data_IF_713946164824
#
_entry.id   IF_713946164824
#
_cell.length_a   1.000
_cell.length_b   1.000
_cell.length_c   1.000
_cell.angle_alpha   90.00
_cell.angle_beta   90.00
_cell.angle_gamma   90.00
#
_symmetry.space_group_name_H-M   'P 1'
#
loop_
_entity.id
_entity.type
_entity.pdbx_description
1 polymer ?
#
# COMPACT_ATOMS: atom_id res chain seq x y z
N UNK A 1 -0.16 20.74 -2.83
CA UNK A 1 -1.40 20.24 -2.48
C UNK A 1 -1.26 20.29 -0.70
N UNK A 2 -0.25 19.29 0.03
CA UNK A 2 -0.85 19.16 1.16
C UNK A 2 -0.44 20.67 2.04
N UNK A 3 0.19 21.31 1.51
CA UNK A 3 0.20 23.06 2.58
C UNK A 3 -1.42 23.88 2.51
N UNK A 4 -2.40 23.49 1.04
CA UNK A 4 -3.34 24.05 1.04
C UNK A 4 -4.45 23.25 1.82
N UNK A 5 -4.05 21.87 2.42
CA UNK A 5 -4.89 20.92 2.65
C UNK A 5 -5.32 21.44 4.22
N UNK A 6 -4.24 20.99 5.17
CA UNK A 6 -3.61 21.52 6.01
C UNK A 6 -4.85 22.17 6.57
N UNK A 7 -4.82 23.36 6.72
CA UNK A 7 -6.25 24.31 7.63
C UNK A 7 -7.37 23.57 7.79
N UNK A 8 -7.96 22.81 6.38
CA UNK A 8 -9.52 21.85 6.57
C UNK A 8 -9.46 20.71 7.54
N UNK A 9 -7.87 19.98 7.14
CA UNK A 9 -7.23 19.05 8.22
C UNK A 9 -7.54 19.36 9.44
N UNK A 10 -6.84 20.41 9.86
CA UNK A 10 -6.71 20.72 11.06
C UNK A 10 -8.11 21.07 12.14
N UNK A 11 -9.19 22.12 10.95
CA UNK A 11 -10.93 22.19 11.10
C UNK A 11 -11.54 20.68 11.49
N UNK A 12 -10.92 19.92 10.83
CA UNK A 12 -11.97 18.42 11.04
C UNK A 12 -10.91 17.19 11.80
N UNK A 13 -10.12 17.56 12.21
CA UNK A 13 -9.59 16.70 12.90
C UNK A 13 -8.59 15.56 12.29
N UNK A 14 -8.86 15.40 10.69
CA UNK A 14 -8.71 14.41 9.92
C UNK A 14 -7.27 14.38 9.72
N UNK A 15 -7.61 13.23 7.84
CA UNK A 15 -5.93 12.85 7.75
C UNK A 15 -5.41 12.95 6.38
N UNK A 16 -4.26 12.19 6.26
CA UNK A 16 -3.80 12.60 4.88
C UNK A 16 -3.12 11.69 4.78
N UNK A 17 -2.86 10.75 3.69
CA UNK A 17 -2.43 9.75 2.79
C UNK A 17 -1.56 9.67 1.92
N UNK A 18 -0.34 9.20 2.11
CA UNK A 18 0.44 9.41 0.94
C UNK A 18 0.46 8.03 0.37
N UNK A 19 1.04 8.36 -0.53
CA UNK A 19 1.50 6.80 -1.76
C UNK A 19 2.64 6.75 -1.56
N UNK A 20 3.44 6.01 -0.62
CA UNK A 20 4.63 5.53 -1.32
C UNK A 20 5.16 4.95 -2.52
N UNK A 21 5.99 4.28 -2.25
CA UNK A 21 6.55 2.60 -2.43
C UNK A 21 6.98 1.99 -1.49
N UNK A 22 7.77 0.58 -1.56
CA UNK A 22 8.58 0.30 -1.71
C UNK A 22 9.89 0.34 -1.69
N UNK A 23 9.90 0.86 -3.25
CA UNK A 23 10.97 1.51 -3.75
C UNK A 23 11.66 3.15 -3.20
N UNK A 24 11.61 2.94 -2.35
CA UNK A 24 11.55 4.17 -1.95
C UNK A 24 12.42 4.06 -0.29
N UNK A 25 12.06 2.68 0.06
CA UNK A 25 13.03 2.17 1.55
C UNK A 25 14.68 1.39 0.94
N UNK A 26 14.18 0.86 -0.07
CA UNK A 26 15.05 -0.11 -0.86
C UNK A 26 15.87 0.95 -1.91
N UNK A 27 17.20 0.07 -2.41
CA UNK A 27 17.86 0.68 -3.50
C UNK A 27 17.06 -0.03 -5.00
N UNK A 28 16.79 0.78 -6.05
CA UNK A 28 16.12 0.32 -7.13
C UNK A 28 16.97 0.80 -8.38
N UNK A 29 17.87 0.10 -8.68
CA UNK A 29 18.12 -0.20 -9.45
C UNK A 29 17.65 0.47 -11.51
N UNK A 30 18.15 1.25 -11.78
CA UNK A 30 17.51 1.65 -13.02
C UNK A 30 16.19 2.90 -13.06
N UNK A 31 15.52 2.90 -11.48
CA UNK A 31 14.78 3.22 -11.30
C UNK A 31 15.20 4.50 -9.68
N UNK A 32 16.57 4.53 -10.06
CA UNK A 32 17.20 5.50 -8.76
C UNK A 32 16.22 6.75 -8.80
N UNK A 33 15.94 7.56 -9.33
CA UNK A 33 14.94 9.25 -9.35
C UNK A 33 13.67 8.45 -8.91
N UNK A 34 12.87 7.42 -9.54
CA UNK A 34 11.52 7.00 -8.70
C UNK A 34 11.99 6.49 -7.17
N UNK A 35 12.66 5.65 -6.86
CA UNK A 35 13.21 5.64 -5.50
C UNK A 35 13.30 6.79 -4.80
N UNK A 36 14.39 7.85 -5.07
CA UNK A 36 14.33 8.95 -4.35
C UNK A 36 13.30 9.91 -4.53
N UNK A 37 12.84 9.66 -5.68
CA UNK A 37 11.15 10.78 -4.61
C UNK A 37 10.01 9.94 -4.36
N UNK A 38 10.27 8.27 -4.06
CA UNK A 38 9.31 7.85 -2.87
C UNK A 38 9.57 7.97 -1.72
N UNK A 39 11.32 7.54 -1.31
CA UNK A 39 12.23 8.64 -0.31
C UNK A 39 11.57 9.40 0.72
N UNK A 40 11.98 10.72 -0.50
CA UNK A 40 11.61 11.83 0.20
C UNK A 40 10.31 12.01 0.63
N UNK A 41 9.08 11.57 0.03
CA UNK A 41 7.85 11.82 0.44
C UNK A 41 7.68 10.54 1.84
N UNK A 42 8.22 9.93 2.39
CA UNK A 42 8.33 8.78 3.39
C UNK A 42 8.89 10.07 4.34
N UNK A 43 9.95 10.56 4.26
CA UNK A 43 10.93 11.20 5.25
C UNK A 43 9.17 12.83 5.23
N UNK A 44 9.17 13.33 4.06
CA UNK A 44 8.11 14.15 4.25
C UNK A 44 6.70 14.26 4.99
N UNK A 45 5.96 12.83 5.19
CA UNK A 45 4.98 12.77 5.75
C UNK A 45 5.48 12.20 7.26
N UNK A 46 6.41 11.84 7.77
CA UNK A 46 6.57 11.65 9.05
C UNK A 46 6.81 13.10 9.67
N UNK A 47 7.43 14.22 8.84
CA UNK A 47 7.03 15.55 9.01
C UNK A 47 6.44 16.17 9.16
N UNK A 48 5.22 16.16 8.58
CA UNK A 48 3.58 16.08 8.43
C UNK A 48 2.98 15.81 9.37
N UNK A 49 2.87 14.43 10.00
CA UNK A 49 2.72 13.68 11.24
C UNK A 49 2.94 14.27 12.66
N UNK A 50 4.45 14.84 12.33
CA UNK A 50 4.73 14.75 13.92
C UNK A 50 4.22 16.44 13.87
N UNK A 51 4.14 17.42 12.80
CA UNK A 51 4.10 19.10 13.09
C UNK A 51 2.46 18.89 13.30
N UNK A 52 1.67 18.39 12.64
CA UNK A 52 0.45 18.35 13.01
C UNK A 52 -0.36 17.07 13.90
N UNK A 53 0.65 16.17 14.76
CA UNK A 53 -0.11 15.88 15.72
C UNK A 53 -0.59 16.27 16.61
N UNK A 54 -0.48 17.82 17.29
CA UNK A 54 -1.52 18.60 17.98
C UNK A 54 -2.20 19.51 17.49
N UNK A 55 -2.73 18.98 16.30
CA UNK A 55 -4.17 19.73 15.73
C UNK A 55 -4.88 18.22 15.94
N UNK A 56 -4.34 17.23 16.13
CA UNK A 56 -5.30 15.78 16.32
C UNK A 56 -5.39 15.46 14.21
N UNK A 57 -4.42 15.41 13.62
CA UNK A 57 -4.27 15.27 12.25
C UNK A 57 -3.13 14.20 12.19
N UNK A 58 -4.19 13.24 11.66
CA UNK A 58 -3.20 12.08 11.44
C UNK A 58 -2.32 12.38 9.81
N UNK A 59 -0.99 11.53 9.71
CA UNK A 59 -0.47 11.29 8.20
C UNK A 59 0.16 9.99 8.44
N UNK A 60 0.09 9.11 7.34
CA UNK A 60 0.66 7.82 6.86
C UNK A 60 0.93 7.84 5.70
N UNK A 61 1.88 6.84 5.57
CA UNK A 61 2.31 6.55 3.85
C UNK A 61 1.66 4.93 3.73
N UNK A 62 1.27 4.40 2.63
CA UNK A 62 0.77 3.59 2.39
C UNK A 62 2.00 2.78 0.98
N UNK A 63 3.12 2.03 1.72
CA UNK A 63 4.00 1.72 0.47
C UNK A 63 3.87 0.21 -0.55
N UNK A 64 3.14 0.59 -1.47
CA UNK A 64 3.08 -1.00 -2.40
C UNK A 64 4.10 -0.93 -2.82
N UNK A 65 4.35 -2.80 -2.75
CA UNK A 65 4.66 -3.73 -3.67
C UNK A 65 4.94 -3.71 -5.23
N UNK A 66 4.95 -4.84 -6.17
CA UNK A 66 4.42 -4.74 -7.31
C UNK A 66 2.68 -5.21 -6.93
N UNK A 67 2.28 -4.41 -8.20
CA UNK A 67 0.64 -4.58 -8.22
C UNK A 67 0.47 -4.65 -9.62
N UNK A 68 -0.61 -5.22 -9.46
CA UNK A 68 -0.68 -5.85 -10.91
C UNK A 68 -2.14 -4.57 -11.31
N UNK A 69 -1.80 -4.03 -12.31
CA UNK A 69 -2.45 -2.81 -12.81
C UNK A 69 -2.38 -2.62 -14.22
N UNK A 70 -2.75 -2.01 -14.89
CA UNK A 70 -2.67 -1.13 -16.36
C UNK A 70 -1.06 -0.78 -16.61
N UNK A 71 -0.67 -0.25 -16.09
CA UNK A 71 0.90 0.49 -15.88
C UNK A 71 1.67 -1.04 -15.65
N UNK A 72 1.58 -1.84 -15.07
CA UNK A 72 2.63 -2.70 -14.70
C UNK A 72 2.37 -4.14 -15.78
N UNK A 73 1.53 -4.09 -16.70
CA UNK A 73 0.58 -5.17 -17.42
C UNK A 73 0.12 -4.96 -18.33
N UNK A 74 -0.23 -3.44 -18.67
CA UNK A 74 -0.69 -3.17 -20.08
C UNK A 74 -0.04 -3.40 -21.17
N UNK A 75 -0.50 -3.33 -22.46
CA UNK A 75 0.31 -3.73 -23.97
C UNK A 75 1.00 -2.47 -24.12
N UNK A 76 0.91 -1.59 -23.21
CA UNK A 76 1.30 0.07 -23.50
C UNK A 76 2.26 0.27 -22.38
N UNK A 77 2.38 -0.79 -21.26
CA UNK A 77 3.56 -1.08 -20.45
C UNK A 77 5.25 -1.25 -20.09
N UNK A 78 5.74 0.40 -19.92
CA UNK A 78 6.79 0.30 -19.99
C UNK A 78 7.80 -0.78 -19.30
N UNK A 79 7.03 -1.85 -18.80
CA UNK A 79 7.74 -2.86 -18.15
C UNK A 79 8.12 -4.12 -19.23
N UNK A 80 8.98 -4.70 -19.54
CA UNK A 80 9.02 -6.01 -20.62
C UNK A 80 8.72 -7.21 -19.88
N UNK A 81 8.03 -8.32 -20.90
CA UNK A 81 7.62 -9.46 -20.40
C UNK A 81 8.79 -9.83 -19.45
N UNK A 82 10.14 -10.07 -20.15
CA UNK A 82 11.11 -10.98 -18.93
C UNK A 82 11.08 -9.78 -17.33
N UNK A 83 11.33 -8.77 -17.78
CA UNK A 83 11.22 -7.71 -16.64
C UNK A 83 9.82 -7.68 -15.32
N UNK A 84 8.40 -8.16 -16.22
CA UNK A 84 7.60 -8.29 -15.19
C UNK A 84 7.59 -10.15 -14.83
N UNK A 85 8.16 -11.11 -15.03
CA UNK A 85 8.74 -12.18 -14.96
C UNK A 85 9.53 -11.84 -13.92
N UNK A 86 10.48 -11.32 -13.80
CA UNK A 86 11.48 -10.88 -12.70
C UNK A 86 10.78 -10.33 -11.34
N UNK A 87 10.07 -9.12 -11.96
CA UNK A 87 8.89 -8.66 -10.69
C UNK A 87 8.67 -9.74 -9.97
N UNK A 88 7.53 -10.65 -10.87
CA UNK A 88 6.98 -11.72 -10.07
C UNK A 88 7.05 -12.77 -8.96
N UNK A 89 8.84 -12.80 -9.81
CA UNK A 89 9.52 -14.30 -9.04
C UNK A 89 10.43 -13.37 -7.80
N UNK A 90 10.20 -11.93 -7.77
CA UNK A 90 11.04 -11.41 -6.26
C UNK A 90 9.65 -11.23 -5.50
N UNK A 91 8.68 -11.68 -5.50
CA UNK A 91 7.28 -11.62 -4.63
C UNK A 91 7.43 -12.73 -3.59
N UNK A 92 7.67 -12.77 -2.17
CA UNK A 92 7.18 -13.94 -1.64
C UNK A 92 6.25 -14.48 -1.68
N UNK A 93 5.10 -13.96 -1.68
CA UNK A 93 3.47 -14.23 -1.92
C UNK A 93 3.96 -14.41 -3.09
N UNK A 94 4.51 -14.88 -4.10
CA UNK A 94 4.23 -15.65 -5.40
C UNK A 94 3.31 -15.10 -6.53
N UNK A 95 2.68 -13.46 -5.80
CA UNK A 95 2.25 -13.28 -7.02
C UNK A 95 2.20 -11.51 -6.66
N UNK A 96 1.41 -10.87 -7.73
CA UNK A 96 1.39 -9.30 -7.78
C UNK A 96 0.30 -9.36 -6.23
N UNK A 97 0.12 -8.01 -5.92
CA UNK A 97 -0.88 -7.60 -4.94
C UNK A 97 -2.14 -6.99 -6.42
N UNK A 98 -3.38 -6.98 -5.89
CA UNK A 98 -4.37 -6.30 -6.64
C UNK A 98 -4.52 -4.53 -5.66
N UNK A 99 -4.93 -4.18 -6.56
CA UNK A 99 -5.69 -2.67 -6.58
C UNK A 99 -6.15 -2.64 -5.28
N UNK A 100 -6.83 -3.10 -5.32
CA UNK A 100 -8.17 -3.75 -4.09
C UNK A 100 -7.80 -3.98 -2.68
N UNK A 101 -6.47 -4.89 -2.66
CA UNK A 101 -6.16 -4.61 -1.00
C UNK A 101 -5.12 -3.71 -1.39
N UNK A 102 -4.70 -3.02 -2.14
CA UNK A 102 -4.34 -1.51 -1.57
C UNK A 102 -5.00 -0.40 -1.08
N UNK A 103 -6.02 -0.54 -1.85
CA UNK A 103 -7.20 0.23 -1.40
C UNK A 103 -8.00 -0.32 -0.41
N UNK A 104 -7.80 -1.28 0.35
CA UNK A 104 -8.62 -2.05 1.60
C UNK A 104 -7.72 -0.97 2.74
N UNK A 105 -6.01 -0.65 2.69
CA UNK A 105 -5.48 -0.18 3.95
C UNK A 105 -5.32 1.41 3.73
N UNK A 106 -5.52 1.49 2.53
CA UNK A 106 -6.03 3.42 2.61
C UNK A 106 -7.61 3.38 3.25
N UNK A 107 -8.54 2.72 2.70
CA UNK A 107 -9.70 2.61 3.61
C UNK A 107 -9.83 2.50 5.41
N UNK A 108 -8.70 1.31 5.91
CA UNK A 108 -8.39 1.10 7.16
C UNK A 108 -7.66 2.49 8.14
N UNK A 109 -6.85 3.51 6.90
CA UNK A 109 -5.92 4.82 7.52
C UNK A 109 -6.92 5.77 6.95
N UNK A 110 -7.33 5.63 6.66
CA UNK A 110 -8.37 6.63 6.68
C UNK A 110 -9.79 6.43 7.60
N UNK A 111 -10.25 5.64 8.32
CA UNK A 111 -11.43 5.58 9.10
C UNK A 111 -10.76 5.82 10.70
N UNK A 112 -11.48 6.01 11.54
CA UNK A 112 -11.05 6.21 12.97
C UNK A 112 -10.59 4.84 13.78
N UNK A 113 -10.81 3.62 12.99
CA UNK A 113 -10.34 2.19 13.46
C UNK A 113 -8.82 2.89 13.57
N UNK A 114 -8.23 3.28 12.96
CA UNK A 114 -6.65 3.62 12.75
C UNK A 114 -6.49 5.37 13.41
N UNK A 115 -7.38 5.49 14.59
CA UNK A 115 -7.14 6.87 15.30
C UNK A 115 -5.95 6.77 16.31
N UNK A 116 -5.49 5.87 16.76
CA UNK A 116 -3.96 5.44 16.88
C UNK A 116 -2.95 5.41 16.18
N UNK A 117 -2.79 5.59 14.98
CA UNK A 117 -1.83 5.41 13.43
C UNK A 117 -1.52 6.67 12.88
N UNK A 118 -0.21 7.12 13.45
CA UNK A 118 0.05 8.21 12.55
C UNK A 118 1.80 7.81 12.50
N UNK A 119 2.74 8.57 11.31
CA UNK A 119 3.97 8.86 11.22
C UNK A 119 3.73 6.98 10.91
N UNK A 120 3.36 6.09 10.03
CA UNK A 120 3.11 5.08 10.09
C UNK A 120 3.80 4.94 8.06
N UNK A 121 4.73 3.78 8.16
CA UNK A 121 4.86 3.34 6.62
C UNK A 121 4.45 1.94 6.52
N UNK A 122 2.88 1.52 5.90
CA UNK A 122 1.98 0.69 5.66
C UNK A 122 3.13 0.32 4.26
N UNK A 123 3.85 -1.30 4.82
CA UNK A 123 4.56 -2.16 3.73
C UNK A 123 3.30 -2.70 3.12
N UNK A 124 3.17 -2.94 1.62
CA UNK A 124 2.11 -4.30 1.58
C UNK A 124 2.57 -4.42 0.08
N UNK A 125 3.55 -5.23 0.02
CA UNK A 125 4.37 -5.68 -0.87
C UNK A 125 4.77 -7.32 -1.12
N UNK A 126 4.12 -7.86 -0.86
CA UNK A 126 4.01 -9.09 -0.47
C UNK A 126 5.54 -9.77 0.00
N UNK A 127 6.09 -9.31 0.81
CA UNK A 127 7.23 -9.79 1.14
C UNK A 127 8.51 -9.10 0.85
N UNK A 128 8.34 -8.50 -0.31
CA UNK A 128 9.70 -8.00 -1.02
C UNK A 128 10.96 -7.16 0.02
N UNK A 129 10.12 -6.09 0.30
CA UNK A 129 11.47 -5.09 1.44
C UNK A 129 12.18 -6.37 2.64
N UNK A 130 11.27 -6.87 3.22
CA UNK A 130 11.84 -7.76 4.57
C UNK A 130 12.49 -9.25 3.73
N UNK A 131 12.61 -9.48 2.10
CA UNK A 131 13.11 -10.59 1.67
C UNK A 131 14.54 -10.27 1.36
N UNK A 132 15.70 -11.05 1.63
CA UNK A 132 17.40 -11.12 1.92
C UNK A 132 17.34 -12.60 0.88
N UNK A 133 17.65 -12.38 -0.52
CA UNK A 133 18.93 -12.94 -1.52
C UNK A 133 17.11 -13.57 -2.28
N UNK A 134 17.50 -15.48 -2.53
CA UNK A 134 16.60 -16.14 -3.57
C UNK A 134 15.74 -16.26 -2.16
N UNK A 135 13.95 -16.54 -2.28
CA UNK A 135 13.15 -16.69 -1.74
C UNK A 135 12.83 -17.92 -2.46
N UNK A 136 13.42 -18.62 -2.96
CA UNK A 136 13.12 -20.30 -3.35
C UNK A 136 11.45 -20.21 -3.86
N UNK A 137 10.99 -20.13 -4.76
CA UNK A 137 9.81 -20.52 -5.45
C UNK A 137 8.90 -21.17 -4.76
N UNK A 138 8.91 -21.48 -3.59
CA UNK A 138 8.04 -22.81 -3.83
C UNK A 138 6.94 -22.48 -2.49
N UNK A 139 6.06 -21.99 -3.46
CA UNK A 139 4.42 -21.88 -3.00
C UNK A 139 3.76 -22.95 -2.89
N UNK A 140 3.29 -23.60 -1.75
CA UNK A 140 2.40 -24.60 -1.45
C UNK A 140 1.05 -23.99 -1.82
N UNK A 141 0.20 -24.98 -2.94
CA UNK A 141 -0.88 -24.76 -3.19
C UNK A 141 -1.19 -23.58 -4.09
N UNK A 142 -2.65 -23.17 -3.91
CA UNK A 142 -3.14 -22.09 -4.60
C UNK A 142 -2.98 -20.91 -4.06
N UNK A 143 -1.80 -20.69 -3.29
CA UNK A 143 -1.50 -19.40 -2.53
C UNK A 143 -1.25 -18.18 -3.73
N UNK A 144 -1.25 -18.73 -5.08
CA UNK A 144 -0.87 -17.52 -6.38
C UNK A 144 -1.78 -16.78 -6.30
N UNK A 145 -3.14 -17.03 -6.13
CA UNK A 145 -4.77 -16.31 -6.33
C UNK A 145 -4.52 -15.21 -5.18
N UNK A 146 -4.66 -14.36 -5.34
CA UNK A 146 -5.54 -13.36 -4.61
C UNK A 146 -6.67 -14.05 -3.92
N UNK A 147 -6.63 -13.60 -2.66
CA UNK A 147 -8.39 -13.82 -2.28
C UNK A 147 -9.50 -13.67 -2.96
N UNK A 148 -10.19 -14.44 -3.65
CA UNK A 148 -11.56 -13.57 -4.11
C UNK A 148 -12.49 -13.19 -3.44
N UNK A 149 -12.02 -12.02 -2.26
CA UNK A 149 -12.54 -11.42 -1.45
C UNK A 149 -12.57 -9.93 -1.68
N UNK A 150 -13.94 -9.16 -2.83
CA UNK A 150 -13.70 -7.93 -2.01
C UNK A 150 -13.86 -7.58 -0.87
N UNK A 151 -13.24 -7.07 -0.28
CA UNK A 151 -13.53 -6.13 1.17
C UNK A 151 -14.31 -5.52 1.08
N UNK A 152 -15.89 -6.33 1.27
CA UNK A 152 -17.19 -5.02 0.99
C UNK A 152 -17.22 -4.67 2.49
N UNK A 153 -16.59 -3.22 2.64
CA UNK A 153 -16.64 -2.17 4.22
C UNK A 153 -18.36 -1.69 3.52
N UNK A 154 -18.83 -2.61 3.77
CA UNK A 154 -20.49 -1.96 4.40
C UNK A 154 -20.07 -1.14 5.71
N UNK A 155 -19.75 0.10 5.33
CA UNK A 155 -20.53 0.91 6.53
C UNK A 155 -22.23 0.90 6.85
N UNK A 156 -22.13 -0.17 7.83
CA UNK A 156 -23.63 -0.41 8.12
C UNK A 156 -23.71 0.92 9.01
N UNK A 157 -24.28 2.16 8.67
CA UNK A 157 -24.69 2.78 9.28
C UNK A 157 -25.75 2.19 10.43
N UNK A 158 -26.29 1.04 10.33
CA UNK A 158 -27.65 0.15 10.63
C UNK A 158 -27.10 -0.91 11.79
N UNK A 159 -25.48 -0.60 12.66
CA UNK A 159 -25.09 -1.33 13.15
C UNK A 159 -24.80 -2.90 13.38
N UNK A 160 -25.22 -3.42 11.65
CA UNK A 160 -25.32 -4.55 10.74
C UNK A 160 -23.66 -4.94 10.70
N UNK A 161 -22.86 -5.64 11.65
CA UNK A 161 -21.47 -6.43 11.24
C UNK A 161 -21.25 -7.05 9.98
N UNK A 162 -20.51 -6.64 9.26
CA UNK A 162 -20.92 -7.07 7.69
C UNK A 162 -20.29 -8.93 7.96
N UNK A 163 -21.26 -9.63 7.40
CA UNK A 163 -21.28 -10.88 7.11
C UNK A 163 -20.44 -11.26 6.31
N UNK A 164 -19.60 -11.84 6.38
CA UNK A 164 -18.35 -12.34 5.22
C UNK A 164 -17.34 -11.55 4.62
N UNK A 165 -16.64 -11.90 5.81
CA UNK A 165 -15.09 -11.25 4.81
C UNK A 165 -13.86 -12.41 3.71
N UNK A 166 -14.39 -13.19 3.82
CA UNK A 166 -13.95 -14.19 3.01
C UNK A 166 -14.84 -15.15 2.61
N UNK A 167 -15.01 -15.27 1.43
CA UNK A 167 -15.53 -16.88 1.31
C UNK A 167 -14.43 -17.60 1.03
N UNK A 168 -14.18 -18.65 1.95
CA UNK A 168 -13.10 -19.73 0.87
C UNK A 168 -14.05 -20.26 -0.49
N UNK A 169 -13.11 -20.27 -1.55
CA UNK A 169 -13.87 -20.91 -2.24
C UNK A 169 -13.35 -22.46 -2.00
N UNK A 170 -14.25 -23.35 -2.52
CA UNK A 170 -13.98 -24.75 -2.37
C UNK A 170 -13.53 -25.18 -3.56
#
# INVERSE_FOLDING_TARGET
MTKFALPHLQASRGNIIFTGSEAGLNGSPRFTPYGGSKGFLHAFMKGVALEQAPYGVRANCVCPGPIDTAWTRGADSPIGHAEQSAIDAMVPLGRRGTPEEIANIFAFLASDEASYVTGALWLADGGVTPAKGDIGAQVHGDLRRAPDGVLSLRHSHDGLRGKEVYRAVD
#
